data_IF_627623338223
#
_entry.id   IF_627623338223
#
_cell.length_a   1.000
_cell.length_b   1.000
_cell.length_c   1.000
_cell.angle_alpha   90.00
_cell.angle_beta   90.00
_cell.angle_gamma   90.00
#
_symmetry.space_group_name_H-M   'P 1'
#
loop_
_entity.id
_entity.type
_entity.pdbx_description
1 polymer ?
#
# COMPACT_ATOMS: atom_id res chain seq x y z
N UNK A 1 15.60 20.69 37.89
CA UNK A 1 15.43 19.30 36.43
C UNK A 1 14.08 19.42 35.64
N UNK A 2 14.38 19.93 34.64
CA UNK A 2 13.61 19.91 33.72
C UNK A 2 12.80 18.60 33.32
N UNK A 3 11.75 18.35 34.42
CA UNK A 3 10.81 17.51 33.48
C UNK A 3 9.80 17.42 32.58
N UNK A 4 9.78 18.49 31.52
CA UNK A 4 8.61 18.48 30.74
C UNK A 4 9.00 17.68 29.45
N UNK A 5 10.46 17.36 29.51
CA UNK A 5 11.33 16.35 28.46
C UNK A 5 10.56 14.73 28.99
N UNK A 6 10.10 14.56 29.92
CA UNK A 6 9.95 13.24 30.62
C UNK A 6 8.68 12.99 30.44
N UNK A 7 8.17 14.49 30.83
CA UNK A 7 6.67 14.63 30.87
C UNK A 7 6.04 14.01 29.13
N UNK A 8 6.78 14.63 28.31
CA UNK A 8 6.26 15.06 26.78
C UNK A 8 7.26 13.90 25.85
N UNK A 9 7.52 13.09 25.89
CA UNK A 9 8.71 11.70 24.86
C UNK A 9 8.44 12.16 23.36
N UNK A 10 7.27 13.00 23.12
CA UNK A 10 6.80 13.12 21.31
C UNK A 10 7.29 14.89 20.70
N UNK A 11 7.44 15.33 21.75
CA UNK A 11 8.21 17.07 21.52
C UNK A 11 9.18 17.30 21.68
N UNK A 12 9.85 17.98 20.94
CA UNK A 12 11.07 18.67 20.96
C UNK A 12 11.33 20.21 21.18
N UNK A 13 12.04 20.74 22.14
CA UNK A 13 11.70 21.55 23.01
C UNK A 13 13.14 22.87 22.93
N UNK A 14 12.97 23.89 22.00
CA UNK A 14 14.04 24.91 21.85
C UNK A 14 13.53 25.86 22.23
N UNK A 15 15.15 26.52 23.25
CA UNK A 15 14.32 28.14 23.92
C UNK A 15 15.50 28.88 22.98
N UNK A 16 14.58 29.91 23.50
CA UNK A 16 15.71 31.10 21.94
C UNK A 16 15.60 32.41 22.90
N UNK A 17 15.91 33.24 21.85
CA UNK A 17 15.59 34.46 22.21
C UNK A 17 15.74 34.80 20.47
N UNK A 18 14.44 35.39 20.18
CA UNK A 18 14.53 36.26 18.44
C UNK A 18 14.72 36.89 18.49
N UNK A 19 15.45 38.36 19.09
CA UNK A 19 15.78 39.68 18.88
C UNK A 19 16.90 39.62 19.85
N UNK A 20 18.27 39.06 19.66
CA UNK A 20 19.04 40.30 20.20
C UNK A 20 19.04 41.65 20.32
N UNK A 21 18.04 42.31 21.41
CA UNK A 21 18.34 43.25 21.89
C UNK A 21 20.14 43.58 22.67
N UNK A 22 21.44 42.95 22.27
CA UNK A 22 21.59 44.26 23.45
C UNK A 22 22.52 45.22 22.17
N UNK A 23 22.78 46.21 23.35
CA UNK A 23 23.99 47.44 22.53
C UNK A 23 25.35 47.18 22.73
N UNK A 24 25.88 47.66 22.11
CA UNK A 24 27.39 47.07 22.04
C UNK A 24 28.55 47.41 23.26
N UNK A 25 28.84 46.43 23.76
CA UNK A 25 29.61 46.17 25.30
C UNK A 25 29.23 46.05 26.62
N UNK A 26 29.15 44.58 26.79
CA UNK A 26 29.75 44.25 28.30
C UNK A 26 31.16 43.27 27.86
N UNK A 27 32.01 43.38 28.42
CA UNK A 27 32.81 42.39 27.96
C UNK A 27 32.88 40.96 28.82
N UNK A 28 32.61 39.87 28.45
CA UNK A 28 32.68 38.86 29.11
C UNK A 28 31.43 37.97 29.39
N UNK A 29 31.15 37.48 27.73
CA UNK A 29 30.54 36.27 27.99
C UNK A 29 30.88 35.27 27.05
N UNK A 30 31.49 34.47 27.17
CA UNK A 30 32.09 33.40 26.01
C UNK A 30 31.05 32.18 25.70
N UNK A 31 29.83 32.20 26.51
CA UNK A 31 29.20 31.34 27.29
C UNK A 31 27.75 31.31 26.37
N UNK A 32 27.72 32.40 25.77
CA UNK A 32 25.87 32.43 24.99
C UNK A 32 25.72 31.92 23.53
N UNK A 33 25.48 30.36 23.85
CA UNK A 33 25.30 29.44 22.58
C UNK A 33 23.85 29.27 22.83
N UNK A 34 22.69 30.29 22.97
CA UNK A 34 21.45 30.26 22.87
C UNK A 34 21.16 31.08 21.79
N UNK A 35 21.55 31.61 20.50
CA UNK A 35 21.48 32.13 19.50
C UNK A 35 20.79 31.20 18.60
N UNK A 36 22.53 30.54 17.64
CA UNK A 36 21.93 29.59 16.72
C UNK A 36 23.30 28.71 16.35
N UNK A 37 23.15 27.69 17.10
CA UNK A 37 24.08 26.70 16.63
C UNK A 37 23.46 25.60 15.48
N UNK A 38 24.75 25.61 14.14
CA UNK A 38 23.85 24.74 13.39
C UNK A 38 23.58 23.43 13.45
N UNK A 39 23.75 23.06 14.86
CA UNK A 39 23.38 21.33 15.16
C UNK A 39 21.94 21.69 16.03
N UNK A 40 20.85 22.57 15.67
CA UNK A 40 19.72 22.40 16.23
C UNK A 40 19.23 20.80 15.65
N UNK A 41 19.37 19.46 16.67
CA UNK A 41 18.89 18.52 15.87
C UNK A 41 17.47 17.98 16.25
N UNK A 42 16.59 18.73 15.33
CA UNK A 42 15.18 18.28 15.79
C UNK A 42 14.72 17.14 15.62
N UNK A 43 14.29 16.25 16.35
CA UNK A 43 14.46 14.85 16.24
C UNK A 43 13.06 14.67 15.50
N UNK A 44 13.66 13.40 14.20
CA UNK A 44 12.64 13.27 13.11
C UNK A 44 10.69 12.80 13.87
N UNK A 45 9.67 13.50 13.30
CA UNK A 45 8.67 13.09 13.11
C UNK A 45 8.20 13.37 15.07
N UNK A 46 8.97 14.49 15.72
CA UNK A 46 8.70 15.16 17.14
C UNK A 46 7.85 16.55 16.62
N UNK A 47 6.96 16.64 17.30
CA UNK A 47 6.75 18.21 17.30
C UNK A 47 7.57 19.18 17.72
N UNK A 48 7.97 20.26 16.75
CA UNK A 48 9.32 21.18 16.98
C UNK A 48 8.24 22.40 17.61
N UNK A 49 9.13 23.24 19.05
CA UNK A 49 8.40 24.26 19.80
C UNK A 49 9.19 24.53 20.00
N UNK A 50 9.11 26.29 19.43
CA UNK A 50 10.33 27.31 19.88
C UNK A 50 9.71 28.11 20.73
N UNK A 51 10.12 28.07 22.63
CA UNK A 51 9.88 28.76 23.61
C UNK A 51 10.63 29.86 23.18
N UNK A 52 10.26 31.19 22.71
CA UNK A 52 10.97 32.68 22.91
C UNK A 52 10.63 33.51 24.26
N UNK A 53 11.90 33.94 24.47
CA UNK A 53 11.32 34.85 25.98
C UNK A 53 12.09 36.27 25.59
N UNK A 54 11.66 37.52 25.61
CA UNK A 54 11.90 38.65 25.59
C UNK A 54 11.04 39.94 26.14
N UNK A 55 11.48 41.19 25.70
CA UNK A 55 10.76 42.28 26.35
C UNK A 55 10.96 43.57 24.90
N UNK A 56 11.28 43.26 23.85
CA UNK A 56 10.95 44.45 23.42
C UNK A 56 10.27 43.60 21.76
N UNK A 57 9.71 44.22 20.62
CA UNK A 57 9.50 43.38 19.67
C UNK A 57 10.83 43.66 19.20
N UNK A 58 11.74 42.47 17.66
CA UNK A 58 12.65 42.16 16.44
C UNK A 58 12.71 43.25 15.94
N UNK A 59 13.86 43.80 15.96
CA UNK A 59 14.41 44.23 14.38
C UNK A 59 13.87 43.96 12.91
N UNK A 60 13.19 44.74 12.38
CA UNK A 60 12.45 44.99 11.29
C UNK A 60 12.28 46.14 10.84
N UNK A 61 12.25 45.44 9.03
CA UNK A 61 12.15 46.69 8.46
C UNK A 61 10.52 47.44 8.50
N UNK A 62 10.06 46.16 8.35
CA UNK A 62 8.27 46.66 8.48
C UNK A 62 7.19 45.54 9.51
N UNK A 63 7.45 45.86 10.81
CA UNK A 63 6.93 44.99 12.04
C UNK A 63 4.91 45.41 11.82
N UNK A 64 4.62 46.27 10.95
CA UNK A 64 3.62 46.15 10.91
C UNK A 64 2.87 44.86 9.44
N UNK A 65 3.38 44.46 8.74
CA UNK A 65 3.49 44.31 8.05
C UNK A 65 2.58 42.35 8.44
N UNK A 66 1.69 42.21 7.49
CA UNK A 66 0.83 40.99 8.44
C UNK A 66 0.07 41.06 9.39
N UNK A 67 0.25 42.37 9.76
CA UNK A 67 -1.13 42.50 11.18
C UNK A 67 -2.09 43.05 11.05
N UNK A 68 -3.32 42.44 11.64
CA UNK A 68 -4.54 42.94 11.06
C UNK A 68 -4.63 44.46 12.13
N UNK A 69 -4.99 44.92 11.08
CA UNK A 69 -5.71 46.68 11.31
C UNK A 69 -4.31 46.81 11.05
N UNK A 70 -2.93 47.18 10.68
CA UNK A 70 -2.11 48.01 10.22
C UNK A 70 -1.78 48.22 9.32
N UNK A 71 -2.10 49.50 8.61
CA UNK A 71 -1.44 49.56 6.84
C UNK A 71 -0.13 50.35 6.53
N UNK A 72 0.17 51.42 7.81
CA UNK A 72 1.81 52.31 8.03
C UNK A 72 3.02 51.44 7.94
N UNK A 73 3.53 51.54 7.67
CA UNK A 73 5.22 51.00 7.96
C UNK A 73 5.78 51.38 9.06
N UNK A 74 6.09 50.92 9.62
CA UNK A 74 6.66 50.51 11.36
C UNK A 74 7.87 49.69 11.22
N UNK A 75 9.23 50.31 11.26
CA UNK A 75 10.57 50.08 11.05
C UNK A 75 10.90 49.96 12.78
N UNK A 76 12.02 49.39 13.03
CA UNK A 76 12.69 49.40 14.24
C UNK A 76 14.14 48.97 13.82
N UNK A 77 14.28 48.75 12.43
CA UNK A 77 16.10 48.61 12.18
C UNK A 77 16.23 47.38 11.27
N UNK A 78 16.82 47.00 10.37
CA UNK A 78 17.32 46.06 9.61
C UNK A 78 17.92 45.10 10.96
N UNK A 79 17.60 43.76 11.08
CA UNK A 79 18.31 42.85 11.98
C UNK A 79 19.61 42.30 11.32
N UNK A 80 20.47 42.36 11.97
CA UNK A 80 22.44 42.25 11.04
C UNK A 80 22.49 40.84 10.72
N UNK A 81 21.65 39.81 11.53
CA UNK A 81 21.58 38.68 11.77
C UNK A 81 22.98 38.03 12.19
N UNK A 82 23.43 37.17 12.13
CA UNK A 82 24.66 36.57 13.65
C UNK A 82 26.04 37.09 13.39
N UNK A 83 26.25 37.89 12.27
CA UNK A 83 27.82 38.31 12.12
C UNK A 83 27.56 39.57 12.24
N UNK A 84 26.61 40.19 13.30
CA UNK A 84 26.26 41.50 13.19
C UNK A 84 26.66 42.56 12.54
N UNK A 85 26.91 42.33 10.83
CA UNK A 85 27.11 43.12 10.08
C UNK A 85 26.01 43.70 9.21
N UNK A 86 25.76 45.08 9.41
CA UNK A 86 24.71 45.39 7.83
C UNK A 86 25.12 45.23 6.79
N UNK A 87 23.86 44.85 6.05
CA UNK A 87 24.30 44.50 4.69
C UNK A 87 24.95 43.41 3.95
N UNK A 88 24.74 42.20 4.87
CA UNK A 88 25.07 40.82 4.34
C UNK A 88 24.27 39.99 3.97
N UNK A 89 24.75 38.69 3.63
CA UNK A 89 23.86 37.82 3.14
C UNK A 89 23.04 37.54 4.61
N UNK A 90 23.74 37.62 5.35
CA UNK A 90 23.21 36.83 6.94
C UNK A 90 22.06 37.93 7.34
N UNK A 91 21.76 38.96 6.71
CA UNK A 91 20.43 39.70 7.40
C UNK A 91 18.86 39.23 7.58
N UNK A 92 18.99 39.13 8.46
CA UNK A 92 17.35 38.56 8.74
C UNK A 92 16.24 39.81 8.52
N UNK A 93 15.41 38.63 7.77
CA UNK A 93 13.51 39.74 7.77
C UNK A 93 12.86 38.92 8.31
N UNK A 94 11.99 39.53 9.63
CA UNK A 94 11.26 38.73 10.52
C UNK A 94 10.26 38.43 9.95
N UNK A 95 9.32 38.38 8.49
CA UNK A 95 8.42 37.86 7.96
C UNK A 95 8.59 36.48 6.99
N UNK A 96 10.05 36.90 6.66
CA UNK A 96 10.84 35.34 6.01
C UNK A 96 10.90 34.49 7.52
N UNK A 97 11.93 35.21 8.94
CA UNK A 97 11.81 33.91 9.71
C UNK A 97 10.18 33.67 9.88
N UNK A 98 8.99 33.97 10.54
CA UNK A 98 8.47 33.62 10.92
C UNK A 98 7.71 32.57 9.73
N UNK A 99 7.99 33.05 8.10
CA UNK A 99 7.50 31.66 7.43
C UNK A 99 8.39 30.75 7.33
N UNK A 100 9.37 30.96 7.34
CA UNK A 100 10.49 29.54 7.65
C UNK A 100 9.88 28.89 9.10
N UNK A 101 9.54 29.38 10.07
CA UNK A 101 8.69 28.47 11.17
C UNK A 101 7.65 27.57 11.10
N UNK A 102 6.63 28.65 9.84
CA UNK A 102 5.74 27.52 9.52
C UNK A 102 5.66 26.63 8.69
N UNK A 103 6.53 26.82 7.65
CA UNK A 103 6.96 25.85 6.72
C UNK A 103 7.79 24.43 7.29
N UNK A 104 8.60 24.88 8.57
CA UNK A 104 8.77 23.93 8.95
C UNK A 104 8.29 23.26 10.47
N UNK A 105 6.92 23.56 9.85
CA UNK A 105 6.52 22.87 11.02
C UNK A 105 6.12 23.02 12.88
N UNK A 106 6.73 24.51 13.43
CA UNK A 106 7.59 25.03 14.28
C UNK A 106 6.52 25.78 14.65
N UNK A 107 6.27 25.64 15.70
CA UNK A 107 5.04 26.39 17.18
C UNK A 107 6.01 27.17 17.42
N UNK A 108 5.69 28.54 17.70
CA UNK A 108 6.53 29.29 18.27
C UNK A 108 5.63 29.94 19.77
N UNK A 109 6.16 29.87 20.57
CA UNK A 109 5.59 30.45 22.18
C UNK A 109 6.32 31.50 22.74
N UNK A 110 5.98 32.34 22.92
CA UNK A 110 6.49 33.78 23.12
C UNK A 110 5.89 33.88 25.05
N UNK A 111 6.74 34.45 25.39
CA UNK A 111 6.69 34.59 26.77
C UNK A 111 7.30 36.01 27.54
N UNK A 112 6.70 36.61 27.48
CA UNK A 112 7.31 38.62 27.41
C UNK A 112 6.87 39.18 28.75
N UNK A 113 7.77 40.07 29.19
CA UNK A 113 8.12 40.55 30.50
C UNK A 113 6.83 42.03 30.56
N UNK A 114 5.94 41.85 29.69
CA UNK A 114 4.72 43.22 29.76
C UNK A 114 3.80 42.85 29.06
N UNK A 115 2.25 43.65 28.82
CA UNK A 115 1.83 43.59 28.00
C UNK A 115 1.38 44.45 26.67
N UNK A 116 3.07 45.21 26.53
CA UNK A 116 3.49 45.97 25.40
C UNK A 116 3.98 45.01 24.08
N UNK A 117 2.79 45.41 23.16
CA UNK A 117 3.00 45.18 21.49
C UNK A 117 2.00 43.74 21.70
N UNK A 118 1.39 43.32 22.88
CA UNK A 118 1.25 41.68 22.57
C UNK A 118 -0.19 41.61 21.40
N UNK A 119 -0.38 42.42 20.52
CA UNK A 119 -1.07 42.41 19.68
C UNK A 119 -0.32 41.60 18.25
N UNK A 120 1.15 42.35 18.50
CA UNK A 120 2.14 41.39 17.64
C UNK A 120 2.36 40.63 17.95
N UNK A 121 3.20 40.13 18.87
CA UNK A 121 3.15 38.63 19.24
C UNK A 121 2.16 37.91 19.26
N UNK A 122 0.96 38.20 19.71
CA UNK A 122 -0.35 37.28 19.53
C UNK A 122 -0.69 36.86 18.03
N UNK A 123 -0.27 37.44 17.28
CA UNK A 123 -0.47 37.80 15.61
C UNK A 123 0.73 36.78 15.18
N UNK A 124 2.22 36.85 15.68
CA UNK A 124 2.85 35.94 14.87
C UNK A 124 2.84 34.67 15.27
N UNK A 125 2.28 34.31 16.56
CA UNK A 125 2.29 33.15 17.55
C UNK A 125 1.80 32.20 17.05
N UNK A 126 0.24 32.86 16.52
CA UNK A 126 -1.11 32.25 16.17
C UNK A 126 -0.75 31.45 15.02
N UNK A 127 0.41 31.85 14.06
CA UNK A 127 0.73 31.37 12.71
C UNK A 127 0.80 29.81 12.71
N UNK A 128 1.09 29.23 13.45
CA UNK A 128 1.21 28.18 13.89
C UNK A 128 0.36 27.53 15.26
N UNK A 129 -0.69 28.05 15.96
CA UNK A 129 -0.71 27.26 16.93
C UNK A 129 -0.50 27.75 18.14
N UNK A 130 1.12 28.46 18.03
CA UNK A 130 1.28 28.62 19.47
C UNK A 130 0.51 29.90 20.43
N UNK A 131 1.22 31.07 21.17
CA UNK A 131 0.45 31.64 22.17
C UNK A 131 1.68 32.43 22.76
N UNK A 132 0.76 33.56 23.06
CA UNK A 132 1.53 34.70 24.34
C UNK A 132 1.03 34.52 25.20
N UNK A 133 2.39 34.38 26.35
CA UNK A 133 1.94 34.60 27.58
C UNK A 133 2.87 36.05 28.49
N UNK A 134 2.49 36.11 29.67
CA UNK A 134 3.02 37.18 30.47
C UNK A 134 3.89 36.56 31.48
N UNK A 135 5.23 36.42 31.58
CA UNK A 135 6.54 36.15 32.61
C UNK A 135 5.85 36.11 34.01
N UNK A 136 4.98 37.24 34.05
CA UNK A 136 4.56 37.34 35.35
C UNK A 136 3.01 36.68 35.84
N UNK A 137 2.88 35.79 34.71
CA UNK A 137 1.66 35.32 35.45
C UNK A 137 1.73 33.74 36.32
N UNK A 138 1.07 33.90 37.11
CA UNK A 138 1.31 32.63 38.11
C UNK A 138 1.18 31.65 37.28
N UNK A 139 0.51 31.21 36.50
CA UNK A 139 0.23 29.92 35.57
C UNK A 139 1.07 29.76 34.55
N UNK A 140 2.11 30.90 33.73
CA UNK A 140 2.42 30.50 32.93
C UNK A 140 2.93 29.39 32.54
N UNK A 141 3.25 28.39 33.12
CA UNK A 141 4.13 26.75 33.48
C UNK A 141 2.99 26.20 32.66
N UNK A 142 2.18 26.20 33.42
CA UNK A 142 1.03 25.68 33.25
C UNK A 142 0.08 25.87 31.71
N UNK A 143 -0.06 27.28 31.73
CA UNK A 143 -0.63 27.42 30.53
C UNK A 143 0.39 27.32 28.91
N UNK A 144 1.43 27.26 29.11
CA UNK A 144 2.65 26.78 27.61
C UNK A 144 2.55 25.47 28.07
N UNK A 145 2.33 24.35 29.02
CA UNK A 145 2.05 23.42 28.93
C UNK A 145 0.63 22.59 28.12
N UNK A 146 -0.18 23.74 28.38
CA UNK A 146 -1.86 23.33 27.87
C UNK A 146 -2.33 23.63 26.58
N UNK A 147 -1.03 24.90 25.90
CA UNK A 147 -0.60 25.00 24.61
C UNK A 147 -0.27 23.95 23.67
N UNK A 148 1.57 23.22 24.30
CA UNK A 148 1.58 22.30 24.11
C UNK A 148 0.80 21.14 24.09
N UNK A 149 -0.29 20.99 25.07
CA UNK A 149 -0.79 19.51 24.76
C UNK A 149 -1.70 20.03 24.10
N UNK A 150 -2.22 20.73 23.50
CA UNK A 150 -3.52 20.89 22.46
C UNK A 150 -3.75 19.92 21.22
N UNK A 151 -4.46 19.09 21.46
CA UNK A 151 -4.67 18.35 20.51
C UNK A 151 -5.06 18.98 19.27
N UNK A 152 -5.72 19.91 19.10
CA UNK A 152 -6.08 20.36 17.92
C UNK A 152 -5.12 21.17 17.45
N UNK A 153 -4.03 21.48 17.77
CA UNK A 153 -2.62 21.92 17.22
C UNK A 153 -1.88 20.54 16.75
N UNK A 154 -2.21 19.59 17.13
CA UNK A 154 -1.60 18.59 16.21
C UNK A 154 -2.42 17.78 15.36
N UNK A 155 -2.26 18.93 14.02
CA UNK A 155 -3.25 18.52 12.90
C UNK A 155 -2.30 17.28 11.72
N UNK A 156 -0.60 16.80 11.81
CA UNK A 156 -0.30 16.45 11.02
C UNK A 156 0.26 15.04 11.65
N UNK A 157 0.46 14.24 11.32
CA UNK A 157 1.02 12.91 11.86
C UNK A 157 2.10 13.03 10.60
N UNK A 158 3.37 12.72 10.05
CA UNK A 158 4.51 12.63 9.68
C UNK A 158 4.79 11.27 9.88
N UNK A 159 4.81 10.26 9.21
CA UNK A 159 5.30 8.95 8.45
C UNK A 159 4.46 8.27 9.89
N UNK A 160 3.10 8.31 9.38
CA UNK A 160 2.52 6.78 10.38
C UNK A 160 3.03 5.52 9.48
N UNK A 161 3.15 4.87 9.94
CA UNK A 161 3.94 3.61 9.45
C UNK A 161 3.15 2.60 10.67
N UNK A 162 1.77 2.07 9.83
CA UNK A 162 0.97 0.64 10.42
C UNK A 162 2.49 -0.87 10.38
N UNK A 163 2.82 -0.33 11.24
CA UNK A 163 3.81 -1.95 11.96
C UNK A 163 3.17 -2.90 11.14
N UNK A 164 4.08 -4.16 11.51
CA UNK A 164 3.70 -5.35 10.26
C UNK A 164 2.50 -6.47 11.67
N UNK A 165 2.53 -5.43 12.43
CA UNK A 165 1.66 -6.46 13.77
C UNK A 165 0.22 -6.07 13.71
N UNK A 166 -0.27 -6.71 12.69
CA UNK A 166 -1.87 -7.15 13.25
C UNK A 166 -2.71 -7.45 12.13
N UNK A 167 -2.10 -7.61 10.38
CA UNK A 167 -3.32 -8.08 9.44
C UNK A 167 -2.56 -9.42 9.28
N UNK A 168 -2.22 -10.78 10.10
CA UNK A 168 -3.30 -11.79 9.73
C UNK A 168 -4.45 -12.41 9.86
N UNK A 169 -5.40 -11.71 8.87
CA UNK A 169 -6.99 -12.53 8.76
C UNK A 169 -6.76 -12.74 7.51
N UNK A 170 -6.57 -13.60 6.78
CA UNK A 170 -7.21 -15.07 6.00
C UNK A 170 -7.56 -14.44 4.69
N UNK A 171 -6.94 -14.01 4.03
CA UNK A 171 -7.04 -13.65 2.64
C UNK A 171 -6.28 -14.76 1.70
N UNK A 172 -5.28 -15.84 2.41
CA UNK A 172 -4.71 -16.76 1.85
C UNK A 172 -3.45 -16.44 0.52
N UNK A 173 -3.34 -15.12 0.60
CA UNK A 173 -2.51 -14.33 0.17
C UNK A 173 -0.54 -14.27 0.55
N UNK A 174 0.27 -13.96 -0.04
CA UNK A 174 1.55 -14.40 0.25
C UNK A 174 2.00 -13.14 0.72
N UNK A 175 3.09 -13.13 1.61
CA UNK A 175 3.60 -11.34 1.71
C UNK A 175 3.80 -10.40 0.60
N UNK A 176 4.07 -10.98 -0.74
CA UNK A 176 4.34 -10.08 -1.46
C UNK A 176 2.92 -9.69 -2.34
N UNK A 177 1.87 -10.49 -2.31
CA UNK A 177 0.64 -10.30 -3.06
C UNK A 177 -0.20 -9.34 -2.13
N UNK A 178 0.16 -9.20 -0.62
CA UNK A 178 -0.78 -8.63 -0.03
C UNK A 178 -0.50 -6.89 0.22
N UNK A 179 1.11 -6.67 -0.67
CA UNK A 179 1.70 -5.32 -0.90
C UNK A 179 1.19 -4.28 -2.35
N UNK A 180 0.35 -5.12 -3.03
CA UNK A 180 -0.02 -4.44 -4.52
C UNK A 180 -1.41 -4.04 -3.98
N UNK A 181 -2.09 -5.15 -3.06
CA UNK A 181 -3.30 -5.33 -3.14
C UNK A 181 -4.09 -4.12 -2.08
N UNK A 182 -2.70 -3.56 -1.32
CA UNK A 182 -3.42 -3.05 0.17
C UNK A 182 -3.70 -0.87 -0.51
N UNK A 183 -4.90 -1.19 -0.86
CA UNK A 183 -5.95 0.48 -1.01
C UNK A 183 -6.25 0.98 0.86
N UNK A 184 -5.55 1.89 1.41
CA UNK A 184 -6.12 2.46 2.77
C UNK A 184 -6.99 3.41 1.90
N UNK A 185 -8.55 3.14 2.35
CA UNK A 185 -9.67 3.52 1.87
C UNK A 185 -9.98 5.12 2.16
N UNK A 186 -9.92 4.97 3.81
CA UNK A 186 -10.08 6.25 5.07
C UNK A 186 -9.10 6.11 6.19
N UNK A 187 -8.50 7.12 6.20
CA UNK A 187 -8.29 7.63 7.99
C UNK A 187 -9.59 8.28 8.86
N UNK A 188 -10.09 7.71 9.90
CA UNK A 188 -11.02 8.13 10.82
C UNK A 188 -10.25 8.60 12.19
N UNK A 189 -10.53 9.62 12.43
CA UNK A 189 -9.68 9.97 13.77
C UNK A 189 -11.26 10.09 14.71
N UNK A 190 -10.90 9.06 15.61
CA UNK A 190 -12.05 8.60 17.11
C UNK A 190 -11.58 9.87 17.82
N UNK A 191 -12.15 10.47 18.22
CA UNK A 191 -11.62 11.71 19.19
C UNK A 191 -12.77 11.52 20.59
N UNK A 192 -12.57 9.51 20.98
CA UNK A 192 -13.33 9.06 21.92
C UNK A 192 -12.38 9.34 23.14
N UNK A 193 -12.79 10.66 23.88
CA UNK A 193 -11.89 10.76 25.84
C UNK A 193 -11.28 9.72 26.21
N UNK A 194 -10.18 9.41 26.30
CA UNK A 194 -9.46 8.80 27.67
C UNK A 194 -8.44 9.42 28.03
N UNK A 195 -8.28 9.72 28.63
CA UNK A 195 -7.35 10.62 30.07
C UNK A 195 -5.80 9.76 29.34
N UNK A 196 -5.27 11.11 28.99
CA UNK A 196 -3.90 10.44 28.54
C UNK A 196 -3.12 9.76 27.71
N UNK A 197 -3.80 9.67 26.20
CA UNK A 197 -3.06 9.43 25.43
C UNK A 197 -4.01 9.45 23.86
N UNK A 198 -3.80 10.57 22.82
CA UNK A 198 -4.56 10.68 21.12
C UNK A 198 -3.84 8.63 20.94
N UNK A 199 -5.37 8.21 20.54
CA UNK A 199 -5.20 6.81 19.88
C UNK A 199 -5.59 6.47 18.82
N UNK A 200 -4.63 7.64 17.79
CA UNK A 200 -4.94 7.15 16.37
C UNK A 200 -5.64 5.90 16.23
N UNK A 201 -6.95 5.58 15.70
CA UNK A 201 -7.41 3.70 15.34
C UNK A 201 -7.51 4.56 13.31
N UNK A 202 -6.80 3.61 13.07
CA UNK A 202 -7.11 3.66 11.12
C UNK A 202 -8.03 2.37 11.21
N UNK A 203 -9.06 2.32 10.46
CA UNK A 203 -10.01 1.76 10.07
C UNK A 203 -9.55 0.92 8.60
N UNK A 204 -8.56 -0.06 8.28
CA UNK A 204 -8.45 -0.04 7.01
C UNK A 204 -8.97 -1.42 6.40
N UNK A 205 -9.98 -0.85 5.27
CA UNK A 205 -10.84 -1.50 4.35
C UNK A 205 -9.42 -2.70 3.47
N UNK A 206 -9.73 -4.03 4.01
CA UNK A 206 -8.93 -4.91 2.97
C UNK A 206 -9.98 -5.24 1.65
N UNK A 207 -9.71 -4.75 0.55
CA UNK A 207 -10.53 -5.27 -0.38
C UNK A 207 -10.04 -6.65 -0.88
N UNK A 208 -10.46 -7.98 -0.47
CA UNK A 208 -10.03 -8.90 -0.88
C UNK A 208 -11.03 -9.52 -1.94
N UNK A 209 -10.61 -8.64 -3.16
CA UNK A 209 -10.86 -9.80 -4.56
C UNK A 209 -9.59 -10.22 -4.98
N UNK A 210 -9.55 -11.22 -4.49
CA UNK A 210 -9.12 -12.67 -5.18
C UNK A 210 -8.90 -12.28 -6.78
N UNK A 211 -7.72 -12.36 -7.57
CA UNK A 211 -7.90 -12.14 -9.11
C UNK A 211 -8.45 -13.25 -9.50
N UNK A 212 -9.34 -13.61 -10.50
CA UNK A 212 -9.38 -15.19 -11.24
C UNK A 212 -8.27 -15.93 -10.94
N UNK A 213 -8.22 -16.97 -10.60
CA UNK A 213 -7.58 -18.27 -11.05
C UNK A 213 -6.95 -17.97 -12.33
N UNK A 214 -5.92 -18.21 -12.72
CA UNK A 214 -5.41 -18.61 -14.28
C UNK A 214 -6.05 -19.42 -14.93
N UNK A 215 -6.61 -20.23 -14.00
CA UNK A 215 -7.23 -21.18 -15.10
C UNK A 215 -8.76 -20.90 -15.19
N UNK A 216 -9.27 -19.92 -14.78
CA UNK A 216 -10.39 -19.28 -14.69
C UNK A 216 -11.17 -18.67 -16.18
N UNK A 217 -9.66 -18.68 -16.71
CA UNK A 217 -9.63 -17.86 -18.42
C UNK A 217 -9.68 -19.02 -19.11
N UNK A 218 -9.37 -20.15 -18.54
CA UNK A 218 -9.04 -21.54 -20.11
C UNK A 218 -10.22 -21.42 -21.16
N UNK A 219 -9.63 -21.40 -22.45
CA UNK A 219 -10.34 -21.91 -23.62
C UNK A 219 -9.64 -23.08 -24.63
N UNK A 220 -10.52 -23.09 -25.33
CA UNK A 220 -9.53 -24.57 -25.82
C UNK A 220 -10.44 -24.24 -27.09
N UNK A 221 -9.69 -24.41 -28.52
CA UNK A 221 -9.98 -24.57 -29.60
C UNK A 221 -9.08 -25.38 -30.56
N UNK A 222 -9.74 -25.70 -31.49
CA UNK A 222 -11.60 -25.95 -31.52
C UNK A 222 -12.32 -26.70 -30.16
N UNK A 223 -13.49 -26.20 -29.44
CA UNK A 223 -13.51 -26.97 -28.77
C UNK A 223 -14.82 -27.76 -29.12
N UNK A 224 -15.11 -27.73 -30.69
CA UNK A 224 -15.69 -28.66 -31.68
C UNK A 224 -15.55 -29.02 -32.50
N UNK A 225 -15.12 -30.11 -32.60
CA UNK A 225 -14.36 -30.97 -33.77
C UNK A 225 -15.52 -31.44 -34.90
N UNK A 226 -15.81 -31.28 -36.11
CA UNK A 226 -16.51 -32.00 -36.89
C UNK A 226 -15.83 -31.66 -38.41
N UNK A 227 -16.41 -32.29 -39.13
CA UNK A 227 -16.80 -33.55 -39.02
C UNK A 227 -16.43 -35.01 -38.63
N UNK A 228 -16.67 -35.64 -37.86
CA UNK A 228 -16.10 -37.27 -37.46
C UNK A 228 -15.77 -38.05 -38.23
N UNK A 229 -14.26 -38.15 -38.53
CA UNK A 229 -14.07 -38.54 -40.06
C UNK A 229 -12.50 -39.71 -39.82
N UNK A 230 -12.51 -39.68 -38.36
CA UNK A 230 -11.16 -40.75 -37.71
C UNK A 230 -10.11 -39.84 -37.97
N UNK A 231 -9.56 -38.75 -38.53
CA UNK A 231 -8.39 -37.49 -38.54
C UNK A 231 -8.33 -37.52 -37.08
N UNK A 232 -6.45 -37.00 -36.45
CA UNK A 232 -6.28 -36.26 -35.44
C UNK A 232 -6.63 -34.77 -36.24
N UNK A 233 -6.83 -34.45 -35.49
CA UNK A 233 -7.66 -33.02 -35.13
C UNK A 233 -6.72 -32.15 -33.99
N UNK A 234 -5.79 -31.30 -33.84
CA UNK A 234 -5.08 -29.97 -33.82
C UNK A 234 -5.96 -29.37 -32.29
N UNK A 235 -5.53 -29.39 -31.35
CA UNK A 235 -6.01 -28.54 -30.18
C UNK A 235 -5.62 -27.95 -29.66
N UNK A 236 -5.64 -26.35 -29.08
CA UNK A 236 -4.54 -26.05 -28.05
C UNK A 236 -5.49 -25.53 -27.13
N UNK A 237 -4.78 -25.03 -25.53
CA UNK A 237 -5.39 -24.21 -24.38
C UNK A 237 -5.04 -22.99 -24.60
N UNK A 238 -5.85 -22.14 -24.58
CA UNK A 238 -5.66 -20.53 -24.72
C UNK A 238 -6.21 -19.49 -23.29
N UNK A 239 -5.04 -18.84 -23.16
CA UNK A 239 -5.26 -17.88 -21.86
C UNK A 239 -5.51 -16.62 -21.81
N UNK A 240 -6.54 -16.21 -21.44
CA UNK A 240 -6.14 -14.65 -21.36
C UNK A 240 -4.75 -13.93 -21.13
N UNK A 241 -4.17 -14.04 -20.78
CA UNK A 241 -2.85 -13.68 -20.17
C UNK A 241 -1.40 -14.94 -20.61
N UNK A 242 -0.35 -14.07 -20.91
CA UNK A 242 0.51 -15.24 -21.23
C UNK A 242 1.02 -16.20 -20.06
N UNK A 243 1.01 -17.58 -20.33
CA UNK A 243 1.63 -18.60 -18.94
C UNK A 243 1.79 -20.15 -19.64
N UNK A 244 2.43 -20.43 -18.61
CA UNK A 244 3.20 -21.59 -19.53
C UNK A 244 2.45 -22.74 -18.89
N UNK A 245 1.54 -23.91 -20.04
CA UNK A 245 0.78 -24.42 -20.33
C UNK A 245 1.08 -25.76 -20.41
N UNK A 246 0.82 -27.05 -18.97
CA UNK A 246 1.10 -28.65 -19.48
C UNK A 246 -0.10 -29.26 -19.18
N UNK A 247 -0.24 -29.89 -20.34
CA UNK A 247 -1.17 -30.61 -20.08
C UNK A 247 -0.73 -32.40 -19.70
N UNK A 248 -1.85 -32.82 -18.47
CA UNK A 248 -1.55 -33.60 -17.37
C UNK A 248 -2.05 -34.61 -17.78
N UNK A 249 -3.49 -34.82 -18.57
CA UNK A 249 -4.24 -36.13 -19.11
C UNK A 249 -5.27 -35.90 -19.95
N UNK A 250 -5.52 -36.40 -20.85
CA UNK A 250 -6.63 -36.32 -21.83
C UNK A 250 -7.29 -37.44 -21.93
N UNK A 251 -8.51 -37.49 -21.31
CA UNK A 251 -9.38 -38.28 -21.20
C UNK A 251 -11.16 -38.43 -22.03
N UNK A 252 -11.70 -39.76 -22.48
CA UNK A 252 -12.70 -39.40 -22.90
C UNK A 252 -13.71 -40.35 -22.56
N UNK A 253 -15.45 -40.19 -23.08
CA UNK A 253 -16.29 -40.45 -22.35
C UNK A 253 -16.81 -41.78 -22.84
N UNK A 254 -15.94 -42.63 -23.89
CA UNK A 254 -16.11 -43.69 -24.93
C UNK A 254 -15.20 -44.57 -24.83
N UNK A 255 -15.53 -46.30 -24.53
CA UNK A 255 -14.35 -46.89 -24.90
C UNK A 255 -12.81 -47.01 -26.07
N UNK A 256 -12.06 -47.17 -25.73
CA UNK A 256 -10.98 -47.20 -26.91
C UNK A 256 -10.81 -48.22 -27.69
N UNK A 257 -11.78 -48.91 -27.98
CA UNK A 257 -11.60 -50.36 -29.08
C UNK A 257 -12.72 -51.00 -28.84
N UNK A 258 -13.78 -50.68 -29.93
CA UNK A 258 -15.04 -51.30 -30.15
C UNK A 258 -15.19 -52.23 -31.08
N UNK A 259 -15.56 -53.37 -31.40
CA UNK A 259 -15.65 -54.49 -32.35
C UNK A 259 -16.61 -53.09 -33.68
N UNK A 260 -15.52 -53.02 -34.02
CA UNK A 260 -16.12 -52.04 -35.62
C UNK A 260 -15.26 -50.85 -36.28
N UNK A 261 -14.67 -50.02 -35.57
CA UNK A 261 -13.78 -48.74 -35.23
C UNK A 261 -12.85 -48.76 -36.13
N UNK A 262 -12.43 -49.61 -36.78
CA UNK A 262 -11.09 -49.77 -37.48
C UNK A 262 -10.18 -49.85 -36.40
N UNK A 263 -9.90 -50.25 -35.16
CA UNK A 263 -8.75 -50.09 -33.93
C UNK A 263 -8.22 -49.15 -33.99
N UNK A 264 -8.30 -47.86 -33.70
CA UNK A 264 -7.67 -46.43 -34.15
C UNK A 264 -6.57 -46.26 -32.81
N UNK A 265 -7.28 -46.62 -32.15
CA UNK A 265 -6.27 -46.55 -30.77
C UNK A 265 -4.82 -45.55 -30.89
N UNK A 266 -3.92 -44.73 -30.49
CA UNK A 266 -4.76 -44.31 -29.63
C UNK A 266 -5.59 -42.89 -30.14
N UNK A 267 -6.35 -42.31 -28.84
CA UNK A 267 -7.54 -41.39 -29.46
C UNK A 267 -7.14 -40.10 -29.18
N UNK A 268 -5.66 -39.79 -28.37
CA UNK A 268 -5.00 -38.43 -28.08
C UNK A 268 -3.49 -38.78 -27.94
N UNK A 269 -3.21 -37.26 -28.43
CA UNK A 269 -1.89 -37.30 -28.27
C UNK A 269 -1.35 -35.80 -27.30
N UNK A 270 -0.25 -36.20 -26.66
CA UNK A 270 -0.25 -34.54 -25.87
C UNK A 270 1.08 -34.26 -26.66
N UNK A 271 1.11 -32.73 -27.10
CA UNK A 271 1.96 -31.92 -27.82
C UNK A 271 2.97 -31.37 -26.54
N UNK A 272 4.29 -30.56 -27.17
CA UNK A 272 4.84 -29.32 -26.12
C UNK A 272 3.65 -28.06 -26.13
N UNK A 273 3.91 -27.04 -25.25
CA UNK A 273 3.20 -26.01 -25.48
C UNK A 273 1.87 -25.74 -25.03
N UNK A 274 1.08 -26.77 -24.65
CA UNK A 274 -0.50 -27.13 -24.48
C UNK A 274 -1.32 -27.55 -24.88
N UNK A 275 -0.58 -27.96 -26.53
CA UNK A 275 -1.11 -28.53 -27.83
C UNK A 275 -1.22 -29.97 -27.10
N UNK A 276 -2.53 -30.23 -28.30
CA UNK A 276 -2.47 -31.73 -28.30
C UNK A 276 -3.35 -31.96 -29.66
N UNK A 277 -3.28 -33.55 -29.99
CA UNK A 277 -3.84 -34.25 -31.25
C UNK A 277 -5.17 -34.86 -30.24
N UNK A 278 -6.28 -34.34 -30.69
CA UNK A 278 -7.43 -35.40 -30.31
C UNK A 278 -8.07 -36.21 -31.71
N UNK A 279 -8.69 -37.25 -31.68
CA UNK A 279 -9.05 -38.21 -32.84
C UNK A 279 -10.76 -37.30 -33.09
N UNK A 280 -11.00 -36.62 -34.59
CA UNK A 280 -12.38 -36.90 -34.53
C UNK A 280 -12.96 -38.03 -35.00
N UNK A 281 -13.47 -38.69 -33.93
CA UNK A 281 -14.52 -39.98 -34.09
C UNK A 281 -15.21 -39.89 -33.24
N UNK A 282 -16.52 -41.09 -33.55
CA UNK A 282 -17.57 -40.99 -32.66
C UNK A 282 -17.75 -42.68 -32.76
N UNK A 283 -17.99 -43.08 -31.68
CA UNK A 283 -18.29 -45.33 -31.53
C UNK A 283 -19.08 -45.33 -32.13
N UNK A 284 -20.46 -44.93 -32.31
CA UNK A 284 -21.51 -45.15 -33.08
C UNK A 284 -22.32 -45.09 -31.53
N UNK A 285 -21.71 -45.61 -30.42
CA UNK A 285 -22.65 -45.59 -29.02
C UNK A 285 -23.50 -45.19 -28.08
N UNK A 286 -22.86 -43.61 -28.44
CA UNK A 286 -23.56 -42.50 -27.52
C UNK A 286 -24.40 -42.11 -28.51
N UNK A 287 -25.42 -41.32 -28.14
CA UNK A 287 -26.44 -41.09 -29.11
C UNK A 287 -26.27 -39.29 -29.30
N UNK A 288 -24.80 -38.62 -28.43
CA UNK A 288 -24.65 -37.13 -27.92
C UNK A 288 -23.11 -37.20 -28.88
N UNK A 289 -22.34 -38.10 -29.43
CA UNK A 289 -21.06 -37.97 -29.64
C UNK A 289 -20.24 -37.97 -28.67
N UNK A 290 -18.85 -37.61 -28.58
CA UNK A 290 -17.67 -38.15 -28.11
C UNK A 290 -17.30 -37.02 -27.10
N UNK A 291 -16.81 -36.91 -25.96
CA UNK A 291 -16.48 -36.13 -25.22
C UNK A 291 -14.59 -36.34 -24.99
N UNK A 292 -13.69 -35.07 -25.09
CA UNK A 292 -13.15 -35.34 -24.34
C UNK A 292 -12.77 -34.43 -23.28
N UNK A 293 -12.13 -34.93 -22.06
CA UNK A 293 -11.47 -33.96 -20.53
C UNK A 293 -10.16 -33.83 -20.84
N UNK A 294 -9.39 -32.19 -21.23
CA UNK A 294 -8.09 -32.05 -21.21
C UNK A 294 -8.17 -31.70 -19.63
N UNK A 295 -7.03 -32.69 -18.63
CA UNK A 295 -6.41 -31.68 -17.43
C UNK A 295 -5.15 -31.46 -17.82
N UNK A 296 -5.45 -29.71 -17.50
CA UNK A 296 -3.65 -28.82 -17.33
C UNK A 296 -3.45 -27.92 -15.86
N UNK A 297 -2.15 -27.71 -15.71
CA UNK A 297 -1.44 -27.34 -15.14
C UNK A 297 -1.25 -25.99 -16.30
N UNK A 298 -1.55 -24.54 -15.39
CA UNK A 298 -1.17 -23.00 -15.74
C UNK A 298 -0.48 -22.72 -14.30
N UNK A 299 0.85 -22.12 -14.90
CA UNK A 299 1.68 -21.79 -14.23
C UNK A 299 2.40 -20.33 -14.74
N UNK A 300 2.02 -19.60 -14.09
CA UNK A 300 3.07 -17.85 -14.24
C UNK A 300 4.41 -17.65 -13.08
N UNK A 301 4.86 -16.76 -13.23
CA UNK A 301 6.09 -16.85 -12.61
C UNK A 301 6.10 -16.78 -10.79
N UNK A 302 5.14 -16.68 -10.31
CA UNK A 302 3.98 -16.74 -8.91
C UNK A 302 3.27 -17.07 -8.41
N UNK A 303 2.73 -17.99 -9.13
CA UNK A 303 1.52 -18.80 -8.73
C UNK A 303 1.05 -20.47 -9.89
N UNK A 304 0.68 -21.32 -9.25
CA UNK A 304 -0.15 -22.76 -10.25
C UNK A 304 -1.41 -22.86 -10.00
N UNK A 305 -2.24 -23.13 -11.04
CA UNK A 305 -3.15 -23.80 -10.99
C UNK A 305 -3.86 -25.07 -11.66
N UNK A 306 -4.48 -25.96 -11.74
CA UNK A 306 -5.34 -27.00 -12.38
C UNK A 306 -6.64 -26.28 -12.91
N UNK A 307 -6.74 -26.91 -13.64
CA UNK A 307 -8.17 -26.88 -14.44
C UNK A 307 -8.66 -28.09 -15.86
N UNK A 308 -9.84 -28.24 -16.05
CA UNK A 308 -10.04 -29.15 -16.66
C UNK A 308 -11.09 -28.35 -18.11
N UNK A 309 -10.86 -28.78 -19.22
CA UNK A 309 -11.52 -27.98 -20.47
C UNK A 309 -11.80 -29.44 -21.25
N UNK A 310 -13.40 -29.05 -21.76
CA UNK A 310 -13.95 -29.97 -22.65
C UNK A 310 -14.05 -29.96 -23.85
N UNK A 311 -13.37 -30.83 -25.30
CA UNK A 311 -14.03 -30.48 -26.23
C UNK A 311 -14.72 -31.71 -26.58
N UNK A 312 -15.38 -31.16 -27.75
CA UNK A 312 -16.62 -32.34 -28.19
C UNK A 312 -16.57 -32.72 -29.84
N UNK A 313 -16.44 -33.70 -29.95
CA UNK A 313 -16.76 -34.60 -31.11
C UNK A 313 -18.13 -35.04 -31.13
N UNK A 314 -19.06 -33.87 -31.49
CA UNK A 314 -20.72 -34.47 -31.86
C UNK A 314 -21.10 -35.40 -33.01
N UNK A 315 -21.80 -36.54 -32.60
CA UNK A 315 -22.76 -37.15 -33.67
C UNK A 315 -23.63 -36.16 -34.69
N UNK A 316 -24.55 -35.20 -33.82
CA UNK A 316 -24.87 -34.62 -35.26
C UNK A 316 -24.20 -33.17 -35.05
N UNK A 317 -23.97 -32.32 -36.15
CA UNK A 317 -24.15 -30.81 -36.27
C UNK A 317 -25.03 -29.80 -35.19
N UNK A 318 -26.31 -30.47 -34.48
CA UNK A 318 -27.21 -30.06 -34.47
C UNK A 318 -27.23 -30.17 -32.56
N UNK A 319 -26.45 -31.22 -32.08
CA UNK A 319 -26.72 -32.15 -31.21
C UNK A 319 -25.33 -31.82 -30.08
N UNK A 320 -25.21 -31.37 -28.82
CA UNK A 320 -24.75 -30.87 -28.22
C UNK A 320 -23.85 -31.91 -27.67
N UNK A 321 -22.53 -32.36 -27.46
CA UNK A 321 -21.83 -33.94 -26.70
C UNK A 321 -22.51 -33.29 -25.29
N UNK A 322 -22.80 -34.97 -25.00
CA UNK A 322 -23.18 -35.12 -23.59
C UNK A 322 -22.06 -35.20 -22.93
N UNK A 323 -22.09 -34.43 -21.56
CA UNK A 323 -21.07 -34.84 -20.66
C UNK A 323 -21.90 -36.03 -19.48
N UNK A 324 -21.91 -37.22 -20.15
CA UNK A 324 -22.46 -38.23 -18.98
C UNK A 324 -21.72 -38.71 -18.45
N UNK A 325 -22.47 -39.49 -17.24
CA UNK A 325 -21.44 -39.81 -16.21
C UNK A 325 -20.57 -41.27 -16.08
N UNK A 326 -20.51 -41.63 -17.84
CA UNK A 326 -19.77 -42.88 -17.80
C UNK A 326 -18.48 -42.41 -17.68
N UNK A 327 -17.62 -43.44 -16.99
CA UNK A 327 -16.16 -43.48 -16.71
C UNK A 327 -15.83 -43.06 -17.49
N UNK A 328 -14.94 -41.71 -17.50
CA UNK A 328 -13.64 -41.30 -18.28
C UNK A 328 -12.49 -42.09 -18.94
N UNK A 329 -11.91 -42.71 -19.81
CA UNK A 329 -10.66 -43.71 -19.99
C UNK A 329 -9.86 -42.40 -20.60
N UNK A 330 -8.46 -42.96 -19.82
CA UNK A 330 -7.03 -42.06 -20.54
C UNK A 330 -7.06 -42.21 -22.22
N UNK A 331 -7.18 -41.63 -22.79
CA UNK A 331 -6.96 -41.17 -24.69
C UNK A 331 -5.72 -41.76 -24.80
N UNK A 332 -4.63 -41.33 -24.03
CA UNK A 332 -2.91 -41.68 -24.75
C UNK A 332 -2.88 -42.55 -24.58
N UNK A 333 -3.59 -43.60 -23.99
CA UNK A 333 -3.07 -44.83 -24.16
C UNK A 333 -3.81 -45.94 -25.32
N UNK A 334 -3.03 -47.06 -25.58
CA UNK A 334 -3.08 -47.84 -26.56
C UNK A 334 -3.42 -49.21 -25.60
N UNK A 335 -4.60 -50.09 -25.87
CA UNK A 335 -4.78 -51.34 -25.73
C UNK A 335 -4.12 -52.30 -25.60
N UNK A 336 -3.48 -52.77 -24.56
CA UNK A 336 -2.70 -54.48 -24.69
C UNK A 336 -3.53 -55.14 -24.94
N UNK A 337 -3.17 -56.06 -26.14
CA UNK A 337 -4.86 -56.87 -25.90
C UNK A 337 -4.06 -58.16 -25.48
N UNK A 338 -2.78 -58.21 -24.93
CA UNK A 338 -2.16 -59.49 -24.29
C UNK A 338 -2.72 -60.24 -22.94
N UNK A 339 -4.29 -59.66 -22.27
CA UNK A 339 -4.79 -59.97 -20.91
C UNK A 339 -5.64 -61.07 -21.21
N UNK A 340 -5.94 -61.50 -22.49
CA UNK A 340 -7.25 -62.19 -22.68
C UNK A 340 -6.93 -63.55 -23.08
N UNK A 341 -6.28 -64.00 -22.65
CA UNK A 341 -6.00 -65.50 -22.58
C UNK A 341 -5.13 -66.48 -21.99
N UNK A 342 -5.74 -66.83 -20.87
CA UNK A 342 -5.53 -68.09 -20.01
C UNK A 342 -6.31 -68.58 -18.91
N UNK A 343 -7.55 -68.13 -19.25
CA UNK A 343 -8.55 -69.34 -18.08
C UNK A 343 -9.54 -69.73 -18.95
N UNK A 344 -9.66 -70.54 -20.17
CA UNK A 344 -10.39 -71.54 -20.89
C UNK A 344 -9.78 -72.78 -21.28
N UNK A 345 -8.88 -73.64 -20.77
CA UNK A 345 -8.71 -75.09 -21.40
C UNK A 345 -8.72 -75.91 -20.17
N UNK A 346 -9.14 -76.35 -19.71
CA UNK A 346 -9.19 -77.82 -18.17
C UNK A 346 -10.30 -78.28 -17.65
N UNK A 347 -10.70 -78.98 -18.85
CA UNK A 347 -11.90 -79.80 -18.67
C UNK A 347 -11.70 -81.11 -17.95
N UNK A 348 -12.96 -81.72 -17.08
CA UNK A 348 -13.12 -82.65 -16.56
C UNK A 348 -11.79 -83.84 -15.95
N UNK A 349 -11.63 -83.89 -14.80
CA UNK A 349 -12.01 -85.96 -13.96
C UNK A 349 -13.62 -85.51 -13.72
#
# INVERSE_FOLDING_TARGET
MNTLENDLPGADFQFGVISLMDYPLFPHDSDDNCGHNPGIGWRNGARRILLNFGDNVPHDCNLNEGIPGKSDTWSTGKDPGRDELFNTDDDLDLHDVLRGLVENNTMMIHAYSTADYQEYWQAWTSKKGGAFFLTSATSLVEDVVNVVEDSNTLKEINDLHVGTAAIQKNCGLTPAQSMEHFQATKCVFDDHEVAYGLNVRAEITINCTVPPTPCDSATVRPSVIWPANHNMVQVGIEMAEPVAIAILAIEQNEPLDVDGDCKTSPDAQILPCGLALVRAEWSGLATAGRTYRIKFEASSSTDKCEGTITICVPHDRSIPCEDNDRAFIDSTTVLNRNLRSNNKKGGNV
#
